data_IF_009216377993
#
_entry.id   IF_009216377993
#
_cell.length_a   1.000
_cell.length_b   1.000
_cell.length_c   1.000
_cell.angle_alpha   90.00
_cell.angle_beta   90.00
_cell.angle_gamma   90.00
#
_symmetry.space_group_name_H-M   'P 1'
#
loop_
_entity.id
_entity.type
_entity.pdbx_description
1 polymer ?
#
# COMPACT_ATOMS: atom_id res chain seq x y z
N UNK A 1 15.81 2.17 -3.13
CA UNK A 1 14.80 2.51 -4.35
C UNK A 1 14.02 1.75 -3.90
N UNK A 2 12.73 1.88 -3.87
CA UNK A 2 11.60 1.21 -4.43
C UNK A 2 10.72 1.03 -5.66
N UNK A 3 10.49 -0.17 -6.05
CA UNK A 3 9.59 -0.18 -7.23
C UNK A 3 7.49 0.06 -6.85
N UNK A 4 7.20 1.33 -7.64
CA UNK A 4 5.47 0.99 -7.33
C UNK A 4 4.70 0.17 -8.29
N UNK A 5 3.79 -0.46 -7.97
CA UNK A 5 2.89 -1.22 -9.11
C UNK A 5 1.41 -0.45 -8.73
N UNK A 6 1.19 0.57 -9.34
CA UNK A 6 0.24 1.14 -9.37
C UNK A 6 -0.95 0.79 -9.98
N UNK A 7 -2.23 0.62 -9.57
CA UNK A 7 -3.29 0.12 -10.81
C UNK A 7 -3.37 1.10 -11.57
N UNK A 8 -3.04 2.28 -11.32
CA UNK A 8 -3.02 3.42 -12.54
C UNK A 8 -1.32 3.42 -13.52
N UNK A 9 -0.69 2.85 -13.14
CA UNK A 9 0.89 2.84 -13.75
C UNK A 9 0.49 1.31 -14.74
N UNK A 10 -0.49 0.55 -14.50
CA UNK A 10 -0.24 -0.38 -15.44
C UNK A 10 -1.85 -0.95 -16.07
N UNK A 11 -2.93 0.60 -16.86
CA UNK A 11 -4.35 0.61 -16.36
C UNK A 11 -4.46 -0.58 -18.09
N UNK A 12 -3.67 -1.69 -18.48
CA UNK A 12 -4.36 -2.52 -19.59
C UNK A 12 -3.59 -4.12 -19.34
N UNK A 13 -2.80 -4.58 -18.13
CA UNK A 13 -2.37 -5.41 -17.92
C UNK A 13 -3.08 -6.61 -17.00
N UNK A 14 -4.18 -7.28 -17.31
CA UNK A 14 -4.25 -8.09 -16.86
C UNK A 14 -2.97 -9.07 -15.81
N UNK A 15 -3.20 -9.38 -14.77
CA UNK A 15 -2.06 -10.00 -13.86
C UNK A 15 -1.19 -10.80 -14.38
N UNK A 16 -1.18 -11.63 -15.49
CA UNK A 16 -0.29 -12.51 -16.05
C UNK A 16 0.59 -11.44 -17.09
N UNK A 17 0.40 -10.15 -17.64
CA UNK A 17 1.27 -9.33 -18.10
C UNK A 17 1.85 -8.50 -17.79
N UNK A 18 1.33 -7.85 -16.25
CA UNK A 18 2.27 -7.41 -15.05
C UNK A 18 3.58 -8.44 -14.60
N UNK A 19 3.15 -10.03 -14.40
CA UNK A 19 4.20 -10.95 -13.91
C UNK A 19 5.22 -10.60 -14.85
N UNK A 20 5.26 -10.60 -16.23
CA UNK A 20 5.90 -10.72 -17.51
C UNK A 20 7.04 -9.34 -17.19
N UNK A 21 6.11 -8.49 -17.39
CA UNK A 21 6.96 -7.29 -17.05
C UNK A 21 7.41 -7.13 -15.72
N UNK A 22 7.28 -7.71 -14.44
CA UNK A 22 7.84 -7.68 -13.29
C UNK A 22 8.95 -8.87 -13.69
N UNK A 23 8.98 -9.95 -13.93
CA UNK A 23 10.16 -10.57 -14.21
C UNK A 23 11.33 -10.10 -14.74
N UNK A 24 10.85 -9.69 -16.17
CA UNK A 24 11.67 -8.54 -17.19
C UNK A 24 12.20 -7.66 -16.38
N UNK A 25 11.37 -6.74 -15.30
CA UNK A 25 12.54 -6.03 -14.83
C UNK A 25 13.35 -6.02 -13.85
N UNK A 26 13.19 -7.31 -13.05
CA UNK A 26 14.12 -7.84 -12.19
C UNK A 26 15.34 -8.55 -12.40
N UNK A 27 15.23 -9.03 -13.94
CA UNK A 27 16.15 -10.01 -14.99
C UNK A 27 17.32 -8.82 -15.21
N UNK A 28 16.65 -7.55 -15.63
CA UNK A 28 17.27 -6.82 -16.67
C UNK A 28 18.17 -6.08 -15.55
N UNK A 29 17.32 -5.10 -14.34
CA UNK A 29 17.65 -4.32 -13.70
C UNK A 29 17.56 -4.81 -11.62
N UNK A 30 18.80 -5.72 -11.21
CA UNK A 30 18.55 -6.71 -10.87
C UNK A 30 19.46 -5.42 -9.29
N UNK A 31 19.49 -4.60 -9.43
CA UNK A 31 20.05 -3.85 -8.52
C UNK A 31 19.28 -2.49 -7.83
N UNK A 32 18.31 -2.06 -9.57
CA UNK A 32 17.99 -0.93 -9.38
C UNK A 32 16.60 -0.89 -8.31
N UNK A 33 15.89 -1.82 -7.64
CA UNK A 33 15.14 -1.89 -6.69
C UNK A 33 15.33 -3.05 -5.53
N UNK A 34 14.74 -2.59 -4.35
CA UNK A 34 14.66 -3.91 -3.36
C UNK A 34 13.33 -4.29 -3.36
N UNK A 35 12.72 -3.07 -3.01
CA UNK A 35 11.02 -3.00 -2.71
C UNK A 35 10.30 -3.07 -3.91
N UNK A 36 9.37 -4.11 -3.82
CA UNK A 36 8.22 -3.60 -4.48
C UNK A 36 6.91 -3.23 -3.76
N UNK A 37 6.26 -2.27 -4.16
CA UNK A 37 4.97 -2.00 -3.73
C UNK A 37 3.79 -2.53 -4.71
N UNK A 38 2.55 -3.05 -4.43
CA UNK A 38 1.51 -2.78 -5.04
C UNK A 38 0.48 -3.11 -4.35
N UNK A 39 -0.88 -2.87 -5.00
CA UNK A 39 -2.49 -2.87 -4.65
C UNK A 39 -2.05 -3.78 -4.00
N UNK A 40 -4.23 -4.21 -3.89
CA UNK A 40 -4.48 -5.56 -3.57
C UNK A 40 -4.44 -6.59 -4.46
N UNK A 41 -4.67 -5.84 -5.64
CA UNK A 41 -4.36 -6.87 -7.07
C UNK A 41 -3.24 -7.73 -7.01
N UNK A 42 -2.24 -6.96 -6.58
CA UNK A 42 -0.59 -7.61 -6.64
C UNK A 42 -0.60 -8.58 -5.76
N UNK A 43 -1.71 -8.38 -4.63
CA UNK A 43 -1.76 -9.68 -3.55
C UNK A 43 -2.03 -11.29 -4.26
N UNK A 44 -0.73 -11.72 -4.83
CA UNK A 44 -1.26 -13.18 -5.08
C UNK A 44 -0.21 -13.55 -4.90
N UNK A 45 0.16 -14.83 -4.69
CA UNK A 45 1.13 -15.83 -4.23
C UNK A 45 2.36 -16.38 -5.33
N UNK A 46 1.70 -16.51 -6.58
CA UNK A 46 2.99 -16.13 -7.59
C UNK A 46 3.61 -15.09 -7.90
N UNK A 47 3.02 -13.36 -7.71
CA UNK A 47 4.31 -12.48 -7.52
C UNK A 47 4.73 -12.23 -6.05
N UNK A 48 4.33 -12.65 -5.19
CA UNK A 48 5.32 -12.87 -4.10
C UNK A 48 6.03 -14.03 -4.13
N UNK A 49 5.97 -15.25 -4.92
CA UNK A 49 6.93 -16.21 -5.48
C UNK A 49 8.14 -15.84 -6.00
N UNK A 50 7.95 -15.08 -6.90
CA UNK A 50 8.50 -14.38 -8.46
C UNK A 50 9.63 -13.85 -7.61
N UNK A 51 8.75 -12.56 -6.70
CA UNK A 51 9.72 -11.40 -6.39
C UNK A 51 10.70 -12.20 -5.28
N UNK A 52 10.37 -12.71 -4.18
CA UNK A 52 11.14 -13.44 -3.44
C UNK A 52 12.23 -14.73 -4.08
N UNK A 53 11.84 -15.14 -5.25
CA UNK A 53 13.31 -15.49 -6.12
C UNK A 53 14.29 -14.72 -6.49
N UNK A 54 13.47 -13.43 -6.81
CA UNK A 54 14.65 -12.38 -7.15
C UNK A 54 15.45 -11.52 -5.64
N UNK A 55 15.31 -12.19 -4.88
CA UNK A 55 15.55 -11.72 -3.51
C UNK A 55 15.11 -10.32 -3.17
N UNK A 56 13.55 -10.30 -3.35
CA UNK A 56 13.11 -8.71 -3.58
C UNK A 56 12.03 -8.74 -2.46
N UNK A 57 12.13 -7.64 -1.86
CA UNK A 57 10.90 -7.64 -0.81
C UNK A 57 9.34 -7.01 -1.23
N UNK A 58 7.94 -7.46 -1.33
CA UNK A 58 7.24 -7.07 -1.43
C UNK A 58 6.17 -6.69 -0.50
N UNK A 59 5.61 -5.57 -0.17
CA UNK A 59 4.25 -5.03 -0.12
C UNK A 59 3.31 -4.78 -1.00
N UNK A 60 2.01 -5.39 -0.10
CA UNK A 60 0.55 -5.43 -1.28
C UNK A 60 -0.24 -4.90 -0.09
N UNK A 61 -1.17 -4.14 -0.73
CA UNK A 61 -2.72 -3.60 0.30
C UNK A 61 -3.09 -5.40 0.54
N UNK A 62 -3.83 -5.38 1.80
CA UNK A 62 -4.72 -6.18 1.71
C UNK A 62 -6.44 -5.58 2.19
N UNK A 63 -7.06 -5.86 1.20
CA UNK A 63 -8.19 -5.33 1.64
C UNK A 63 -9.63 -6.86 0.89
N UNK A 64 -9.15 -7.48 1.13
CA UNK A 64 -10.09 -8.66 0.68
C UNK A 64 -10.40 -9.58 2.09
N UNK A 65 -11.36 -9.27 2.42
CA UNK A 65 -12.03 -9.69 3.65
C UNK A 65 -12.30 -11.13 3.94
N UNK A 66 -12.72 -12.22 3.05
CA UNK A 66 -12.64 -13.45 2.49
C UNK A 66 -11.08 -14.19 2.76
N UNK A 67 -9.96 -13.40 2.53
CA UNK A 67 -8.48 -14.23 3.14
C UNK A 67 -8.54 -14.65 4.68
N UNK A 68 -8.51 -15.72 4.85
CA UNK A 68 -7.88 -16.08 6.13
C UNK A 68 -6.71 -15.00 6.78
N UNK A 69 -6.12 -14.62 6.20
CA UNK A 69 -5.18 -13.99 6.64
C UNK A 69 -5.32 -12.52 7.19
N UNK A 70 -6.64 -11.74 6.48
CA UNK A 70 -7.13 -10.46 6.55
C UNK A 70 -8.03 -10.99 8.20
N UNK A 71 -8.78 -12.27 7.87
CA UNK A 71 -9.54 -11.98 9.33
C UNK A 71 -8.62 -12.40 10.43
N UNK A 72 -7.57 -13.41 10.44
CA UNK A 72 -6.05 -13.62 11.56
C UNK A 72 -5.67 -11.87 12.11
N UNK A 73 -5.58 -11.58 10.89
CA UNK A 73 -4.71 -9.89 11.08
C UNK A 73 -5.69 -9.20 11.79
N UNK A 74 -7.41 -9.18 11.75
CA UNK A 74 -7.99 -8.53 12.82
C UNK A 74 -8.10 -9.10 13.88
N UNK A 75 -8.35 -10.43 13.97
CA UNK A 75 -8.33 -10.95 15.58
C UNK A 75 -7.23 -10.53 16.20
N UNK A 76 -5.68 -10.96 15.83
CA UNK A 76 -4.77 -10.50 16.68
C UNK A 76 -4.76 -8.93 17.27
N UNK A 77 -5.42 -7.88 16.29
CA UNK A 77 -5.23 -6.45 16.17
C UNK A 77 -6.42 -6.41 17.54
N UNK A 78 -7.45 -7.30 17.64
CA UNK A 78 -8.35 -6.92 18.83
C UNK A 78 -7.65 -7.45 20.17
N UNK A 79 -6.54 -8.02 19.71
CA UNK A 79 -5.93 -8.73 21.52
C UNK A 79 -4.65 -8.08 21.64
N UNK A 80 -3.88 -7.41 20.85
CA UNK A 80 -3.24 -6.84 21.31
C UNK A 80 -3.36 -5.44 21.12
N UNK A 81 -1.76 -3.96 21.81
CA UNK A 81 -1.88 -2.90 22.01
C UNK A 81 -1.30 -2.02 20.58
N UNK A 82 -2.37 -1.06 20.23
CA UNK A 82 -1.70 -0.50 18.85
C UNK A 82 -0.45 0.39 19.31
N UNK A 83 0.82 0.45 18.56
CA UNK A 83 1.38 1.45 18.86
C UNK A 83 0.85 2.88 18.30
N UNK A 84 1.12 3.80 18.61
CA UNK A 84 0.23 5.14 18.84
C UNK A 84 1.31 6.03 18.30
N UNK A 85 0.97 6.94 17.27
CA UNK A 85 2.11 8.25 17.03
C UNK A 85 1.18 9.19 15.99
N UNK A 86 1.63 10.64 16.18
CA UNK A 86 0.79 11.54 15.67
C UNK A 86 1.99 11.70 14.62
N UNK A 87 1.16 12.11 13.17
CA UNK A 87 2.09 12.95 12.29
C UNK A 87 1.46 13.73 11.76
N UNK A 88 1.35 15.27 12.07
CA UNK A 88 0.61 16.30 11.62
C UNK A 88 -0.80 16.38 12.05
N UNK A 89 -1.71 16.21 11.17
CA UNK A 89 -2.85 15.84 11.46
C UNK A 89 -3.71 14.69 11.96
N UNK A 90 -3.10 13.70 11.50
CA UNK A 90 -3.51 12.31 11.55
C UNK A 90 -2.38 12.09 12.59
N UNK A 91 -3.72 11.17 13.64
CA UNK A 91 -2.82 10.28 14.70
C UNK A 91 -3.37 8.56 13.90
N UNK A 92 -1.72 7.77 13.85
CA UNK A 92 -2.11 6.65 13.57
C UNK A 92 -2.00 5.63 15.08
N UNK A 93 -3.02 4.52 14.88
CA UNK A 93 -3.02 3.29 15.54
C UNK A 93 -2.58 2.37 14.48
N UNK A 94 -1.41 1.76 14.57
CA UNK A 94 -0.77 0.61 14.02
C UNK A 94 -0.42 -0.75 14.81
N UNK A 95 -0.67 -1.44 14.18
CA UNK A 95 -0.23 -3.04 14.72
C UNK A 95 0.26 -3.87 13.43
N UNK A 96 1.16 -4.76 14.19
CA UNK A 96 2.63 -4.99 13.44
C UNK A 96 2.03 -6.67 13.99
N UNK A 97 1.70 -7.21 13.15
CA UNK A 97 1.73 -8.94 13.25
C UNK A 97 2.39 -10.01 12.30
N UNK A 98 3.64 -10.74 12.93
CA UNK A 98 3.84 -11.77 12.01
C UNK A 98 3.05 -12.91 11.95
N UNK A 99 2.50 -13.53 10.98
CA UNK A 99 1.39 -14.32 10.31
C UNK A 99 2.23 -15.64 9.59
N UNK A 100 1.72 -16.77 9.99
CA UNK A 100 2.78 -17.99 9.44
C UNK A 100 1.32 -18.62 9.21
N UNK A 101 1.37 -19.21 7.98
CA UNK A 101 -0.11 -20.46 7.10
C UNK A 101 -0.89 -20.23 6.90
N UNK A 102 -1.33 -18.53 7.31
CA UNK A 102 -2.76 -18.37 6.81
C UNK A 102 -3.12 -17.58 5.27
N UNK A 103 -2.02 -17.71 4.37
CA UNK A 103 -1.95 -17.47 3.26
C UNK A 103 -1.94 -18.81 2.27
N UNK A 104 -3.27 -18.95 1.93
CA UNK A 104 -3.03 -20.39 0.51
C UNK A 104 -2.29 -19.78 -0.36
N UNK A 105 -1.49 -21.03 -0.87
CA UNK A 105 -0.38 -20.93 -1.74
C UNK A 105 0.88 -19.66 -1.55
N UNK A 106 0.95 -19.63 0.00
CA UNK A 106 2.27 -18.64 -0.04
C UNK A 106 2.80 -19.40 1.27
N UNK A 107 3.46 -20.69 1.69
CA UNK A 107 4.26 -21.42 2.92
C UNK A 107 5.40 -20.58 3.00
N UNK A 108 5.47 -19.28 3.52
CA UNK A 108 6.31 -18.54 4.18
C UNK A 108 5.67 -17.67 5.43
N UNK A 109 5.81 -16.69 6.23
CA UNK A 109 5.33 -15.96 7.09
C UNK A 109 5.61 -14.88 6.23
N UNK A 110 4.63 -14.16 6.55
CA UNK A 110 4.41 -12.41 6.23
C UNK A 110 4.11 -11.85 7.26
N UNK A 111 4.31 -10.29 7.54
CA UNK A 111 3.84 -9.44 8.08
C UNK A 111 2.98 -8.67 7.58
N UNK A 112 1.62 -8.78 8.57
CA UNK A 112 0.48 -7.79 8.50
C UNK A 112 0.58 -6.65 9.31
N UNK A 113 0.77 -5.66 8.62
CA UNK A 113 0.55 -4.11 9.10
C UNK A 113 -0.81 -3.38 8.68
N UNK A 114 -1.63 -3.09 10.27
CA UNK A 114 -3.03 -2.71 10.53
C UNK A 114 -2.77 -1.34 10.64
N UNK A 115 -2.94 -0.38 9.81
CA UNK A 115 -3.25 1.26 10.19
C UNK A 115 -4.50 1.80 10.43
N UNK A 116 -4.79 2.32 11.56
CA UNK A 116 -5.80 2.97 11.88
C UNK A 116 -5.79 4.57 11.89
N UNK A 117 -6.70 5.33 10.78
CA UNK A 117 -5.75 7.04 10.70
C UNK A 117 -6.80 7.66 11.05
N UNK A 118 -7.05 8.16 11.67
CA UNK A 118 -8.04 9.56 12.01
C UNK A 118 -7.14 11.15 12.11
N UNK A 119 -7.82 11.68 10.91
CA UNK A 119 -7.02 12.86 10.48
C UNK A 119 -8.20 14.16 10.95
N UNK A 120 -7.95 14.88 11.27
CA UNK A 120 -9.18 15.90 11.81
C UNK A 120 -9.30 16.87 11.04
N UNK A 121 -9.90 17.34 10.34
CA UNK A 121 -9.94 18.49 9.14
C UNK A 121 -10.99 19.22 9.87
N UNK A 122 -10.50 20.48 9.59
CA UNK A 122 -11.24 21.94 9.63
C UNK A 122 -12.22 22.14 8.26
N UNK A 123 -13.54 21.84 8.20
CA UNK A 123 -14.67 22.19 7.12
C UNK A 123 -15.88 23.35 7.34
N UNK A 124 -16.25 24.12 6.81
CA UNK A 124 -17.38 24.84 6.98
C UNK A 124 -18.37 24.39 7.37
N UNK A 125 -18.69 24.99 8.38
CA UNK A 125 -20.44 24.31 8.78
C UNK A 125 -21.13 24.10 7.66
N UNK A 126 -22.50 23.30 7.90
CA UNK A 126 -23.42 23.09 6.56
C UNK A 126 -24.51 24.22 6.89
N UNK A 127 -24.02 25.36 7.69
CA UNK A 127 -25.21 26.12 7.69
C UNK A 127 -24.45 27.29 7.22
N UNK A 128 -22.86 27.54 7.26
CA UNK A 128 -22.45 28.39 6.11
C UNK A 128 -21.60 29.19 7.20
N UNK A 129 -21.92 29.48 8.42
CA UNK A 129 -21.79 29.77 9.80
C UNK A 129 -21.15 29.13 10.19
N UNK A 130 -19.78 29.73 10.25
CA UNK A 130 -18.25 29.01 11.03
C UNK A 130 -17.59 28.25 10.83
N UNK A 131 -16.72 27.48 11.51
CA UNK A 131 -16.09 26.25 10.78
C UNK A 131 -16.37 25.15 12.01
N UNK A 132 -16.76 23.62 11.38
CA UNK A 132 -16.74 22.00 12.55
C UNK A 132 -15.63 21.74 12.27
N UNK A 133 -15.24 20.85 13.33
CA UNK A 133 -14.00 19.96 13.52
C UNK A 133 -14.64 18.66 12.74
N UNK A 134 -14.52 18.09 12.01
CA UNK A 134 -14.94 16.72 11.28
C UNK A 134 -13.78 15.91 11.34
N UNK A 135 -13.77 15.23 11.95
CA UNK A 135 -12.86 13.52 11.98
C UNK A 135 -12.95 12.45 11.19
N UNK A 136 -12.18 12.40 10.10
CA UNK A 136 -11.90 11.16 8.86
C UNK A 136 -11.01 9.57 9.78
N UNK A 137 -11.92 8.91 9.55
CA UNK A 137 -11.20 7.64 10.41
C UNK A 137 -10.70 6.68 8.61
N UNK A 138 -9.72 5.82 8.53
CA UNK A 138 -9.64 5.41 7.58
C UNK A 138 -8.76 4.44 7.96
N UNK A 139 -9.13 3.07 7.47
CA UNK A 139 -8.45 1.80 7.69
C UNK A 139 -7.76 1.18 6.73
N UNK A 140 -6.26 1.23 6.95
CA UNK A 140 -5.59 0.45 5.85
C UNK A 140 -5.22 -1.20 6.34
N UNK A 141 -4.37 -1.92 5.73
CA UNK A 141 -3.97 -3.53 6.06
C UNK A 141 -2.79 -3.62 5.02
N UNK A 142 -1.55 -3.66 5.31
CA UNK A 142 -0.70 -4.30 4.11
C UNK A 142 -0.35 -5.63 4.84
N UNK A 143 0.18 -6.43 3.68
CA UNK A 143 1.07 -7.56 3.60
C UNK A 143 2.02 -7.42 2.79
N UNK A 144 3.63 -7.94 3.77
CA UNK A 144 4.94 -8.12 3.14
C UNK A 144 5.28 -9.16 3.63
N UNK A 145 6.20 -9.82 2.56
CA UNK A 145 7.83 -10.62 3.18
C UNK A 145 8.95 -9.68 4.14
N UNK A 146 8.64 -8.74 3.78
CA UNK A 146 9.48 -7.60 4.98
C UNK A 146 9.48 -8.49 6.50
N UNK A 147 9.96 -9.44 6.76
CA UNK A 147 9.60 -9.85 8.25
C UNK A 147 11.03 -9.27 9.45
N UNK A 148 11.48 -8.54 8.95
CA UNK A 148 13.05 -7.83 9.89
C UNK A 148 12.34 -6.32 9.87
N UNK A 149 12.80 -5.27 10.95
CA UNK A 149 12.95 -4.20 10.75
C UNK A 149 14.01 -3.55 9.85
N UNK A 150 14.44 -4.16 8.72
CA UNK A 150 15.67 -3.46 8.11
C UNK A 150 15.31 -2.48 7.23
N UNK A 151 14.13 -2.07 6.82
CA UNK A 151 13.77 -1.11 6.35
C UNK A 151 13.82 0.14 7.33
N UNK A 152 13.65 0.22 8.87
CA UNK A 152 13.34 1.03 9.93
C UNK A 152 12.47 0.95 10.78
N UNK A 153 12.14 1.88 11.72
CA UNK A 153 11.13 1.98 12.23
C UNK A 153 9.71 1.56 11.82
N UNK A 154 8.68 1.05 12.29
CA UNK A 154 7.18 0.61 11.86
C UNK A 154 6.94 1.90 11.14
N UNK A 155 7.07 3.23 11.82
CA UNK A 155 6.45 4.63 11.37
C UNK A 155 6.98 4.76 9.89
N UNK A 156 8.21 4.54 9.40
CA UNK A 156 8.67 4.34 8.08
C UNK A 156 8.18 3.32 7.41
N UNK A 157 7.90 2.09 7.82
CA UNK A 157 7.31 1.03 7.21
C UNK A 157 5.69 1.38 6.61
N UNK A 158 5.36 2.41 7.83
CA UNK A 158 3.90 2.55 6.90
C UNK A 158 3.95 3.50 6.42
N UNK A 159 5.34 4.69 6.18
CA UNK A 159 5.31 5.75 5.09
C UNK A 159 5.63 5.33 3.71
N UNK A 160 6.35 4.15 3.86
CA UNK A 160 6.77 3.68 2.29
C UNK A 160 5.54 2.94 1.99
N UNK A 161 4.44 2.20 3.08
CA UNK A 161 3.42 1.84 2.57
C UNK A 161 1.96 3.05 1.62
N UNK A 162 2.21 3.80 2.59
CA UNK A 162 1.37 5.14 1.90
C UNK A 162 2.20 5.89 0.43
N UNK A 163 3.33 5.64 0.53
CA UNK A 163 3.97 6.39 -0.90
C UNK A 163 2.96 6.04 -2.07
N UNK A 164 2.79 4.78 -2.02
CA UNK A 164 1.82 4.42 -3.43
C UNK A 164 0.96 5.74 -3.62
N UNK A 165 0.30 6.27 -2.65
CA UNK A 165 -0.35 6.90 -2.44
C UNK A 165 -0.04 8.24 -3.12
N UNK A 166 1.46 8.55 -2.63
CA UNK A 166 1.52 9.43 -2.60
C UNK A 166 2.45 9.71 -4.63
N UNK A 167 2.35 8.94 -5.16
CA UNK A 167 2.64 8.60 -6.34
C UNK A 167 1.90 9.09 -7.39
N UNK A 168 0.36 8.52 -6.97
CA UNK A 168 -0.98 9.35 -7.76
C UNK A 168 -1.21 10.56 -7.14
N UNK A 169 -1.02 11.33 -6.09
CA UNK A 169 -1.23 12.62 -5.81
C UNK A 169 0.03 13.39 -6.57
N UNK A 170 1.17 13.27 -6.84
CA UNK A 170 2.03 13.81 -6.90
C UNK A 170 2.48 13.59 -8.56
N UNK A 171 2.42 12.10 -9.16
CA UNK A 171 2.83 11.91 -10.56
C UNK A 171 1.78 11.85 -11.63
N UNK A 172 0.37 11.78 -11.27
CA UNK A 172 -1.04 11.42 -12.26
C UNK A 172 -1.83 12.94 -11.44
N UNK A 173 -1.46 13.33 -10.93
CA UNK A 173 -2.31 15.04 -10.71
C UNK A 173 -1.97 16.16 -11.35
N UNK A 174 -0.31 15.77 -12.00
CA UNK A 174 0.55 16.67 -12.47
C UNK A 174 -0.01 16.22 -13.89
N UNK A 175 -0.15 15.14 -14.46
CA UNK A 175 -0.54 14.81 -15.67
C UNK A 175 -1.98 14.96 -16.14
N UNK A 176 -2.59 14.38 -15.67
CA UNK A 176 -4.15 14.61 -15.93
C UNK A 176 -4.07 16.36 -16.75
N UNK A 177 -3.73 17.52 -15.83
CA UNK A 177 -3.70 18.95 -16.41
C UNK A 177 -3.22 19.20 -17.39
N UNK A 178 -1.97 18.45 -18.00
CA UNK A 178 -1.45 17.99 -18.84
C UNK A 178 -2.28 17.19 -20.38
N UNK A 179 -3.01 16.58 -20.31
CA UNK A 179 -3.91 15.56 -21.19
C UNK A 179 -5.32 15.87 -21.43
N UNK A 180 -5.93 17.16 -20.82
CA UNK A 180 -6.66 17.64 -20.70
C UNK A 180 -6.75 18.82 -21.77
N UNK A 181 -5.57 19.47 -22.03
CA UNK A 181 -4.99 20.60 -22.37
C UNK A 181 -4.84 19.89 -23.65
N UNK A 182 -4.67 19.50 -24.14
CA UNK A 182 -4.74 18.99 -25.86
C UNK A 182 -6.06 18.30 -26.70
N UNK A 183 -6.98 18.95 -26.40
CA UNK A 183 -7.90 18.43 -27.65
C UNK A 183 -9.03 19.55 -27.57
N UNK A 184 -8.31 20.82 -27.72
CA UNK A 184 -9.05 21.81 -28.78
C UNK A 184 -7.81 22.51 -29.15
N UNK A 185 -8.21 22.49 -30.92
CA UNK A 185 -7.20 23.87 -31.94
C UNK A 185 -6.83 22.58 -32.83
N UNK A 186 -6.97 21.86 -33.64
CA UNK A 186 -7.58 21.98 -35.03
C UNK A 186 -8.90 20.93 -35.54
N UNK A 187 -9.53 22.36 -36.01
CA UNK A 187 -10.05 21.49 -37.73
C UNK A 187 -10.48 23.02 -37.54
#
# INVERSE_FOLDING_TARGET
MCLILSQYCLVSLKVTSSYRLIERVCKNYPKAFKVVIGDALYLNEKIFKLLDAHHKKTIAVLKEERRQLFEEANKLSLLSKPKIYQDKKTTYRVWDHTISGCWDGYDKNVRVIVSEETTTKRVHAKDGKGWEQKSQVSNWMWVTNLLDDSMGDLKNTVRICHSRWQIENKCFRRNSKYLEGRSYLQA
#
